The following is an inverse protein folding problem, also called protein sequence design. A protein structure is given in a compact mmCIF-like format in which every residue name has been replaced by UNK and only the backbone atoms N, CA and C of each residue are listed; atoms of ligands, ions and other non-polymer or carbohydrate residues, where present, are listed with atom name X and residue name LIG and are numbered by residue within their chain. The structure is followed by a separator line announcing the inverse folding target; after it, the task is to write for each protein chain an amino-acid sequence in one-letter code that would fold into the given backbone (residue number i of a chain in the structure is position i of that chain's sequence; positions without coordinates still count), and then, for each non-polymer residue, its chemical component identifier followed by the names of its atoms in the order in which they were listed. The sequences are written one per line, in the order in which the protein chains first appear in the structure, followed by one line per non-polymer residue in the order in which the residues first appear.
data_IF_795375619619
#
_entry.id   IF_795375619619
#
_cell.length_a   1.000
_cell.length_b   1.000
_cell.length_c   1.000
_cell.angle_alpha   90.00
_cell.angle_beta   90.00
_cell.angle_gamma   90.00
#
_symmetry.space_group_name_H-M   'P 1'
#
loop_
_entity.id
_entity.type
_entity.pdbx_description
1 polymer ?
#
# COMPACT_ATOMS: atom_id res chain seq x y z
N UNK A 1 46.03 4.04 -5.93
CA UNK A 1 45.20 3.96 -4.17
C UNK A 1 43.98 5.49 -3.90
N UNK A 2 44.41 6.68 -4.35
CA UNK A 2 43.97 7.70 -4.07
C UNK A 2 42.23 7.90 -5.34
N UNK A 3 42.34 6.95 -6.12
CA UNK A 3 41.21 6.85 -7.30
C UNK A 3 40.09 5.84 -6.52
N UNK A 4 40.89 4.64 -5.81
CA UNK A 4 39.80 3.66 -5.64
C UNK A 4 39.34 3.87 -4.20
N UNK A 5 39.72 5.01 -3.28
CA UNK A 5 39.05 5.57 -2.00
C UNK A 5 37.74 6.28 -2.59
N UNK A 6 37.94 7.24 -3.80
CA UNK A 6 36.96 8.01 -4.20
C UNK A 6 35.42 7.02 -4.99
N UNK A 7 36.26 6.00 -6.04
CA UNK A 7 35.18 4.80 -6.26
C UNK A 7 34.79 4.49 -4.99
N UNK A 8 34.81 3.86 -3.69
CA UNK A 8 34.10 2.88 -2.62
C UNK A 8 33.60 4.31 -2.22
N UNK A 9 33.72 5.46 -1.97
CA UNK A 9 33.31 6.83 -1.30
C UNK A 9 31.92 7.37 -1.94
N UNK A 10 32.15 7.18 -3.23
CA UNK A 10 30.69 7.71 -4.08
C UNK A 10 30.01 6.64 -3.84
N UNK A 11 30.06 4.79 -4.30
CA UNK A 11 29.61 3.91 -4.20
C UNK A 11 28.79 3.81 -2.62
N UNK A 12 29.51 3.93 -1.89
CA UNK A 12 28.82 4.14 0.10
C UNK A 12 27.94 5.03 -0.06
N UNK A 13 28.10 6.12 -0.61
CA UNK A 13 27.09 7.75 -0.49
C UNK A 13 25.69 7.36 -1.68
N UNK A 14 26.25 6.98 -2.68
CA UNK A 14 25.05 6.13 -3.17
C UNK A 14 24.45 5.15 -2.48
N UNK A 15 25.07 4.31 -1.70
CA UNK A 15 23.95 2.84 -1.22
C UNK A 15 23.48 4.02 0.12
N UNK A 16 24.02 4.78 0.81
CA UNK A 16 23.22 5.37 1.95
C UNK A 16 21.92 6.30 1.36
N UNK A 17 21.68 6.90 -0.13
CA UNK A 17 20.65 7.43 -0.34
C UNK A 17 19.90 6.83 -0.70
N UNK A 18 19.92 5.51 -1.30
CA UNK A 18 19.26 4.36 -1.81
C UNK A 18 18.30 4.15 -0.85
N UNK A 19 18.30 3.74 0.77
CA UNK A 19 17.89 3.08 1.72
C UNK A 19 16.96 4.58 2.20
N UNK A 20 15.31 4.51 1.39
CA UNK A 20 14.45 5.15 1.69
C UNK A 20 13.89 5.20 2.89
N UNK A 21 14.16 5.68 3.94
CA UNK A 21 13.34 5.81 5.32
C UNK A 21 11.99 5.29 5.19
N UNK A 22 11.11 4.53 4.88
CA UNK A 22 9.79 4.56 5.30
C UNK A 22 9.50 5.00 6.51
N UNK A 23 8.53 6.38 6.27
CA UNK A 23 7.82 7.03 7.57
C UNK A 23 6.38 6.52 8.10
N UNK A 24 6.10 6.52 9.09
CA UNK A 24 5.05 6.08 9.71
C UNK A 24 3.61 6.85 9.72
N UNK A 25 2.53 7.10 9.29
CA UNK A 25 1.21 8.12 9.06
C UNK A 25 0.50 6.97 10.05
N UNK A 26 0.41 7.00 11.50
CA UNK A 26 -1.17 6.59 11.72
C UNK A 26 -2.09 6.91 11.23
N UNK A 27 -3.31 6.26 11.08
CA UNK A 27 -4.44 6.37 10.79
C UNK A 27 -5.38 6.77 11.96
N UNK A 28 -6.26 8.21 11.45
CA UNK A 28 -6.78 8.43 12.45
C UNK A 28 -8.20 7.47 12.99
N UNK A 29 -8.20 7.38 14.53
CA UNK A 29 -8.73 6.81 15.24
C UNK A 29 -10.65 6.98 14.40
N UNK A 30 -11.27 7.98 14.54
CA UNK A 30 -11.92 8.32 13.99
C UNK A 30 -12.71 6.98 12.31
N UNK A 31 -11.49 6.95 11.88
CA UNK A 31 -11.68 6.47 10.42
C UNK A 31 -11.35 4.92 10.88
N UNK A 32 -10.83 4.17 11.60
CA UNK A 32 -10.06 2.90 12.00
C UNK A 32 -12.09 2.58 12.49
N UNK A 33 -12.78 2.58 12.89
CA UNK A 33 -14.42 2.23 13.51
C UNK A 33 -14.55 1.67 11.98
N UNK A 34 -14.72 2.70 11.06
CA UNK A 34 -15.52 2.30 9.66
C UNK A 34 -14.77 1.03 9.11
N UNK A 35 -13.76 1.45 9.33
CA UNK A 35 -12.58 0.56 8.36
C UNK A 35 -12.57 -1.15 9.32
N UNK A 36 -12.73 -0.92 10.84
CA UNK A 36 -13.01 -2.87 11.24
C UNK A 36 -14.48 -3.12 10.99
N UNK A 37 -15.37 -2.19 10.91
CA UNK A 37 -17.08 -2.80 10.34
C UNK A 37 -16.75 -3.06 8.93
N UNK A 38 -16.01 -2.46 8.29
CA UNK A 38 -16.16 -2.95 6.91
C UNK A 38 -15.11 -3.90 6.63
N UNK A 39 -14.10 -4.20 6.82
CA UNK A 39 -13.21 -5.67 7.23
C UNK A 39 -14.08 -6.58 7.63
N UNK A 40 -15.19 -6.16 8.81
CA UNK A 40 -15.83 -7.67 8.82
C UNK A 40 -16.98 -7.72 8.35
N UNK A 41 -17.92 -7.49 7.36
CA UNK A 41 -18.97 -6.87 6.16
C UNK A 41 -18.07 -7.82 4.77
N UNK A 42 -16.44 -7.56 4.66
CA UNK A 42 -15.54 -7.82 3.46
C UNK A 42 -15.39 -9.26 3.87
N UNK A 43 -15.19 -9.62 5.37
CA UNK A 43 -14.72 -11.08 6.16
C UNK A 43 -16.05 -12.52 5.65
N UNK A 44 -17.13 -11.70 5.65
CA UNK A 44 -18.83 -12.84 5.60
C UNK A 44 -19.16 -12.76 4.12
N UNK A 45 -18.20 -11.86 3.27
CA UNK A 45 -18.76 -11.89 1.98
C UNK A 45 -17.40 -12.89 1.28
N UNK A 46 -16.38 -12.68 1.61
CA UNK A 46 -15.27 -13.07 0.78
C UNK A 46 -15.07 -14.53 1.34
N UNK A 47 -15.34 -15.16 2.45
CA UNK A 47 -14.52 -16.48 3.13
C UNK A 47 -13.11 -16.41 3.60
N UNK A 48 -12.72 -14.98 3.48
CA UNK A 48 -11.14 -15.13 4.07
C UNK A 48 -10.84 -15.64 5.13
N UNK A 49 -10.26 -16.82 5.27
CA UNK A 49 -9.75 -17.43 6.41
C UNK A 49 -8.89 -16.46 7.48
N UNK A 50 -8.95 -16.85 8.59
CA UNK A 50 -8.40 -15.57 9.83
C UNK A 50 -6.36 -15.56 9.55
N UNK A 51 -6.22 -17.18 8.81
CA UNK A 51 -4.52 -16.97 9.10
C UNK A 51 -4.37 -15.99 7.89
N UNK A 52 -4.62 -15.66 6.58
CA UNK A 52 -4.65 -14.97 5.00
C UNK A 52 -5.26 -13.32 5.92
N UNK A 53 -6.01 -13.33 6.64
CA UNK A 53 -6.43 -11.93 7.49
C UNK A 53 -5.26 -11.24 8.06
N UNK A 54 -4.56 -12.06 9.22
CA UNK A 54 -3.67 -12.01 9.65
C UNK A 54 -2.83 -11.51 9.28
N UNK A 55 -2.17 -12.15 8.03
CA UNK A 55 -1.05 -12.04 7.44
C UNK A 55 -1.42 -10.17 6.65
N UNK A 56 -2.54 -10.06 6.13
CA UNK A 56 -2.58 -8.35 5.54
C UNK A 56 -2.83 -7.66 6.90
N UNK A 57 -3.14 -7.68 7.72
CA UNK A 57 -3.08 -7.06 9.09
C UNK A 57 -1.58 -6.66 8.77
N UNK A 58 -0.60 -7.45 9.01
CA UNK A 58 1.10 -7.15 8.93
C UNK A 58 1.61 -6.77 7.33
N UNK A 59 0.06 -6.58 6.14
CA UNK A 59 0.80 -6.00 5.07
C UNK A 59 1.36 -7.12 4.08
N UNK A 60 1.48 -8.19 4.97
CA UNK A 60 1.54 -9.27 3.76
C UNK A 60 0.39 -10.13 3.54
N UNK A 61 0.40 -10.16 2.16
CA UNK A 61 -0.97 -10.28 0.91
C UNK A 61 -0.36 -11.82 0.45
N UNK A 62 -0.93 -12.40 -0.06
CA UNK A 62 -0.63 -13.89 -0.44
C UNK A 62 -1.71 -13.72 -1.52
N UNK A 63 -1.36 -14.16 -2.90
CA UNK A 63 -2.40 -14.29 -4.27
C UNK A 63 -2.49 -15.28 -3.96
N UNK A 64 -4.15 -15.45 -3.29
CA UNK A 64 -5.41 -16.08 -3.34
C UNK A 64 -6.67 -15.85 -3.68
N UNK A 65 -7.54 -15.92 -4.55
CA UNK A 65 -8.54 -15.93 -4.89
C UNK A 65 -9.71 -15.14 -3.78
N UNK A 66 -9.70 -15.33 -2.58
CA UNK A 66 -9.92 -14.89 -1.62
C UNK A 66 -9.26 -13.45 -0.62
N UNK A 67 -8.32 -13.78 -0.99
CA UNK A 67 -7.56 -12.52 -0.62
C UNK A 67 -7.86 -11.51 -1.41
N UNK A 68 -7.49 -11.72 -2.92
CA UNK A 68 -8.05 -11.06 -3.72
C UNK A 68 -9.04 -10.30 -4.06
N UNK A 69 -9.89 -10.82 -3.56
CA UNK A 69 -11.51 -10.43 -3.39
C UNK A 69 -11.34 -9.87 -2.43
N UNK A 70 -11.14 -10.14 -0.96
CA UNK A 70 -11.25 -9.45 0.28
C UNK A 70 -10.86 -8.34 0.03
N UNK A 71 -9.12 -7.84 -0.26
CA UNK A 71 -8.69 -6.18 -0.40
C UNK A 71 -9.53 -5.59 -1.13
N UNK A 72 -9.94 -6.40 -2.59
CA UNK A 72 -10.48 -5.40 -3.48
C UNK A 72 -11.87 -4.63 -2.64
N UNK A 73 -12.56 -5.79 -1.64
CA UNK A 73 -13.98 -5.20 -1.10
C UNK A 73 -13.67 -4.09 -0.28
N UNK A 74 -12.65 -4.19 0.64
CA UNK A 74 -12.13 -3.73 1.99
C UNK A 74 -11.72 -1.94 1.36
N UNK A 75 -10.82 -2.10 0.59
CA UNK A 75 -10.52 -1.01 0.26
C UNK A 75 -11.49 -0.27 -0.79
N UNK A 76 -12.68 -0.58 -1.60
CA UNK A 76 -13.72 -0.40 -2.42
C UNK A 76 -14.74 0.23 -1.25
N UNK A 77 -15.09 -0.54 -0.35
CA UNK A 77 -15.83 -0.12 0.75
C UNK A 77 -15.44 0.87 1.80
N UNK A 78 -14.08 1.31 1.99
CA UNK A 78 -13.82 2.43 2.72
C UNK A 78 -13.20 3.58 1.84
N UNK A 79 -13.35 3.40 -0.12
CA UNK A 79 -13.46 4.32 -0.94
C UNK A 79 -11.81 4.85 -1.04
N UNK A 80 -10.86 3.89 -0.65
CA UNK A 80 -9.53 3.69 -1.28
C UNK A 80 -9.53 3.31 -2.34
N UNK A 81 -10.76 2.28 -2.84
CA UNK A 81 -10.50 1.98 -4.03
C UNK A 81 -11.97 2.41 -5.36
N UNK A 82 -11.60 2.71 -6.84
CA UNK A 82 -12.39 2.57 -7.60
C UNK A 82 -13.32 1.63 -8.26
N UNK A 83 -13.88 1.99 -8.91
CA UNK A 83 -14.85 0.39 -9.26
C UNK A 83 -13.90 -0.31 -10.12
N UNK A 84 -12.92 -0.05 -10.74
CA UNK A 84 -11.74 -0.60 -11.44
C UNK A 84 -11.11 -1.84 -10.68
N UNK A 85 -10.64 -1.43 -9.30
CA UNK A 85 -9.80 -1.85 -8.61
C UNK A 85 -8.55 -0.85 -8.08
N UNK A 86 -8.29 0.18 -9.13
CA UNK A 86 -7.33 1.59 -9.07
C UNK A 86 -7.51 1.83 -7.04
N UNK A 87 -6.56 2.49 -6.76
CA UNK A 87 -6.05 3.32 -5.79
C UNK A 87 -7.30 5.05 -6.26
N UNK A 88 -7.87 5.61 -5.09
CA UNK A 88 -8.50 6.43 -5.60
C UNK A 88 -7.58 7.68 -4.83
N UNK A 89 -6.52 7.96 -5.37
CA UNK A 89 -5.21 9.22 -5.24
C UNK A 89 -5.64 10.14 -4.08
N UNK A 90 -6.53 10.97 -4.32
CA UNK A 90 -7.38 11.86 -3.32
C UNK A 90 -7.38 11.52 -2.22
N UNK A 91 -8.26 10.60 -2.18
CA UNK A 91 -8.57 10.07 -0.27
C UNK A 91 -6.89 9.60 0.21
N UNK A 92 -6.26 9.11 -0.54
CA UNK A 92 -4.82 8.15 0.18
C UNK A 92 -4.00 9.75 0.31
N UNK A 93 -4.01 10.66 -0.70
CA UNK A 93 -3.25 11.85 -0.01
C UNK A 93 -3.66 13.10 1.48
N UNK A 94 -5.09 13.00 1.16
CA UNK A 94 -6.04 13.51 2.09
C UNK A 94 -5.49 12.51 3.47
N UNK A 95 -5.17 11.44 3.66
CA UNK A 95 -4.89 10.71 5.07
C UNK A 95 -3.38 11.15 5.06
N UNK A 96 -2.56 11.20 4.14
CA UNK A 96 -1.00 11.38 4.14
C UNK A 96 -0.91 13.28 4.67
N UNK A 97 -1.83 13.85 4.80
CA UNK A 97 -2.05 14.75 5.35
C UNK A 97 -1.00 15.91 5.04
N UNK A 98 -0.39 16.63 5.42
CA UNK A 98 1.13 17.59 5.31
C UNK A 98 2.51 16.22 5.45
N UNK A 99 2.40 15.38 5.72
CA UNK A 99 3.30 14.72 5.37
C UNK A 99 4.63 14.84 4.06
N UNK A 100 5.64 14.96 4.58
CA UNK A 100 6.86 15.12 3.82
C UNK A 100 6.95 14.41 2.90
N UNK A 101 6.61 13.42 2.78
CA UNK A 101 6.90 12.30 1.74
C UNK A 101 5.58 12.27 0.61
N UNK A 102 4.76 13.34 1.56
CA UNK A 102 3.15 13.21 0.29
C UNK A 102 3.28 12.96 -1.41
N UNK A 103 4.01 13.69 -1.88
CA UNK A 103 4.83 13.93 -3.15
C UNK A 103 4.70 12.98 -3.66
N UNK A 104 5.71 12.13 -2.87
CA UNK A 104 6.29 10.88 -3.75
C UNK A 104 5.68 9.73 -3.49
N UNK A 105 4.60 10.24 -2.45
CA UNK A 105 3.48 8.92 -2.41
C UNK A 105 2.46 9.37 -3.45
N UNK A 106 2.43 10.40 -3.62
CA UNK A 106 1.60 10.93 -5.19
C UNK A 106 2.11 10.34 -6.20
N UNK A 107 3.01 9.93 -6.82
CA UNK A 107 3.76 9.66 -8.16
C UNK A 107 3.86 8.24 -7.91
N UNK A 108 4.12 7.28 -6.24
CA UNK A 108 3.40 6.12 -6.42
C UNK A 108 2.52 5.43 -6.60
N UNK A 109 1.70 6.33 -6.16
CA UNK A 109 -0.32 5.80 -6.69
C UNK A 109 -0.19 5.91 -8.04
N UNK A 110 0.20 6.64 -9.08
CA UNK A 110 0.24 7.24 -10.36
C UNK A 110 0.50 5.85 -10.84
N UNK A 111 2.09 5.90 -10.35
CA UNK A 111 2.51 4.36 -10.84
C UNK A 111 1.87 3.20 -10.83
N UNK A 112 1.65 2.87 -9.79
CA UNK A 112 1.24 1.54 -9.41
C UNK A 112 -0.38 1.44 -9.89
N UNK A 113 -0.95 2.59 -10.38
CA UNK A 113 -2.76 2.65 -10.51
C UNK A 113 -2.08 2.08 -12.54
N UNK A 114 -0.98 1.74 -12.32
CA UNK A 114 -0.81 1.13 -14.01
C UNK A 114 -0.94 -0.21 -13.92
N UNK A 115 -1.14 -1.05 -12.70
CA UNK A 115 -1.20 -2.30 -12.95
C UNK A 115 -2.05 -2.85 -13.64
N UNK A 116 -2.00 -4.03 -14.12
CA UNK A 116 -3.25 -4.77 -15.24
C UNK A 116 -3.22 -6.37 -14.44
N UNK A 117 -4.72 -6.50 -14.66
CA UNK A 117 -5.21 -7.72 -14.21
C UNK A 117 -6.14 -8.13 -15.16
N UNK A 118 -6.73 -9.61 -14.88
CA UNK A 118 -7.94 -10.18 -16.12
C UNK A 118 -9.50 -9.35 -15.26
N UNK A 119 -9.51 -9.44 -14.25
CA UNK A 119 -10.40 -8.70 -13.28
C UNK A 119 -10.12 -7.29 -12.22
N UNK A 120 -10.94 -7.01 -11.72
CA UNK A 120 -10.81 -5.26 -10.40
C UNK A 120 -9.84 -5.90 -9.30
N UNK A 121 -10.49 -7.49 -9.07
CA UNK A 121 -10.23 -7.71 -7.91
C UNK A 121 -8.38 -8.33 -8.15
N UNK A 122 -8.01 -8.47 -8.96
CA UNK A 122 -6.56 -8.57 -8.99
C UNK A 122 -5.75 -7.47 -9.94
N UNK A 123 -6.61 -6.58 -10.40
CA UNK A 123 -6.26 -5.30 -10.82
C UNK A 123 -5.55 -4.60 -9.14
N UNK A 124 -6.87 -4.65 -8.15
CA UNK A 124 -6.31 -3.96 -7.05
C UNK A 124 -5.56 -4.72 -5.92
N UNK A 125 -5.83 -5.99 -6.02
CA UNK A 125 -4.28 -6.75 -5.00
C UNK A 125 -2.96 -6.55 -6.27
N UNK A 126 -2.83 -6.79 -7.64
CA UNK A 126 -1.70 -6.26 -7.93
C UNK A 126 -1.05 -4.71 -7.90
N UNK A 127 -1.90 -3.84 -7.48
CA UNK A 127 -1.83 -2.33 -7.34
C UNK A 127 -1.68 -2.33 -5.57
N UNK A 128 -2.13 -2.84 -4.52
CA UNK A 128 -1.65 -2.88 -3.20
C UNK A 128 -0.51 -3.43 -3.58
N UNK A 129 -0.34 -4.77 -3.60
CA UNK A 129 1.27 -5.11 -3.90
C UNK A 129 2.30 -3.67 -4.42
N UNK A 130 2.09 -3.26 -5.04
CA UNK A 130 2.91 -2.20 -5.97
C UNK A 130 3.13 -1.48 -5.00
N UNK A 131 2.28 -1.07 -4.38
CA UNK A 131 2.23 0.53 -3.11
C UNK A 131 2.80 0.03 -2.38
N UNK A 132 2.54 -1.39 -1.91
CA UNK A 132 3.23 -1.65 -0.45
C UNK A 132 4.96 -1.59 -0.48
N UNK A 133 4.98 -1.72 -1.84
CA UNK A 133 6.58 -2.05 -1.98
C UNK A 133 7.36 -0.59 -2.44
N UNK A 134 6.43 0.28 -2.82
CA UNK A 134 7.18 1.37 -3.37
C UNK A 134 6.56 2.62 -2.42
N UNK A 135 5.62 2.26 -1.79
CA UNK A 135 5.43 3.65 -1.00
C UNK A 135 6.30 4.27 0.35
N UNK A 136 6.72 5.56 0.04
CA UNK A 136 7.50 6.04 1.12
C UNK A 136 6.74 6.38 2.26
N UNK A 137 5.56 5.51 2.50
CA UNK A 137 4.84 6.02 3.99
C UNK A 137 4.00 4.62 4.45
N UNK A 138 3.98 4.17 5.04
CA UNK A 138 3.61 3.11 5.69
C UNK A 138 2.27 3.36 6.81
N UNK A 139 1.13 3.09 6.60
CA UNK A 139 -0.03 3.74 7.32
C UNK A 139 0.21 2.49 8.15
N UNK A 140 -0.14 2.98 9.86
CA UNK A 140 -0.23 2.37 10.80
C UNK A 140 -1.68 2.34 11.50
N UNK A 141 -2.33 1.37 12.07
CA UNK A 141 -3.57 1.43 13.13
C UNK A 141 -3.24 2.26 14.66
#
# INVERSE_FOLDING_TARGET
MLKMFKILYIVLVSAALVYGKTSFVSIPPELLSNMFRRSTECVEKTGIDAESLQKILVWKLEDTESTRNYIYCFAKSIGYADGDGYLVKDRIMELAGNHRSKNELGKVIDECNGSKGSSKDEIMYKTAVCFLQKSPILFTL
#
